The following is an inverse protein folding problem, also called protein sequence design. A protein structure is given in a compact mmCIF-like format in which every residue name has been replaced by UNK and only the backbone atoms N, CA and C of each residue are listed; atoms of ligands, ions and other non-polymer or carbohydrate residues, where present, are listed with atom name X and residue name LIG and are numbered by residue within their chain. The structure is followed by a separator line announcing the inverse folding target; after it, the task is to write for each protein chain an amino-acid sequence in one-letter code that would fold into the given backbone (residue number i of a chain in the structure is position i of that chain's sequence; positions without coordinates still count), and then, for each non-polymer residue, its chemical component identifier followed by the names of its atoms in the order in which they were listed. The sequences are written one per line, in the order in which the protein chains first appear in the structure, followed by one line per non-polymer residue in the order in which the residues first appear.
data_IF_449581989621
#
_entry.id   IF_449581989621
#
_cell.length_a   1.000
_cell.length_b   1.000
_cell.length_c   1.000
_cell.angle_alpha   90.00
_cell.angle_beta   90.00
_cell.angle_gamma   90.00
#
_symmetry.space_group_name_H-M   'P 1'
#
loop_
_entity.id
_entity.type
_entity.pdbx_description
1 polymer ?
#
# COMPACT_ATOMS: atom_id res chain seq x y z
N UNK A 1 4.43 3.35 11.26
CA UNK A 1 3.60 4.44 12.16
C UNK A 1 4.01 4.53 13.47
N UNK A 2 4.74 5.27 14.18
CA UNK A 2 5.30 5.29 15.60
C UNK A 2 3.88 4.96 16.24
N UNK A 3 4.09 4.07 17.22
CA UNK A 3 3.30 3.84 18.48
C UNK A 3 2.87 5.09 19.04
N UNK A 4 3.53 5.68 19.99
CA UNK A 4 2.69 7.08 20.02
C UNK A 4 2.01 7.76 19.50
N UNK A 5 2.09 8.16 18.25
CA UNK A 5 1.61 8.59 16.88
C UNK A 5 0.13 7.91 16.68
N UNK A 6 -0.10 6.33 16.71
CA UNK A 6 -1.07 5.36 16.41
C UNK A 6 -1.99 5.79 17.79
N UNK A 7 -1.13 5.77 19.05
CA UNK A 7 -2.18 6.14 20.33
C UNK A 7 -2.88 7.31 20.36
N UNK A 8 -2.40 8.53 19.95
CA UNK A 8 -2.98 9.96 19.72
C UNK A 8 -4.14 9.58 18.55
N UNK A 9 -4.17 9.14 17.67
CA UNK A 9 -4.86 8.65 16.58
C UNK A 9 -6.42 8.12 17.21
N UNK A 10 -6.03 7.06 17.77
CA UNK A 10 -6.74 6.15 18.90
C UNK A 10 -7.71 6.93 19.93
N UNK A 11 -7.54 7.65 19.95
CA UNK A 11 -8.03 8.98 22.00
C UNK A 11 -8.80 9.92 20.82
N UNK A 12 -9.01 10.53 19.71
CA UNK A 12 -9.69 11.04 19.39
C UNK A 12 -11.01 10.52 19.17
N UNK A 13 -12.53 11.35 18.90
CA UNK A 13 -13.71 11.17 19.36
C UNK A 13 -13.99 10.30 18.03
N UNK A 14 -13.83 9.29 17.99
CA UNK A 14 -14.64 7.86 17.05
C UNK A 14 -15.86 7.73 16.90
N UNK A 15 -16.72 7.59 18.32
CA UNK A 15 -17.55 7.30 18.79
C UNK A 15 -18.48 8.98 18.05
N UNK A 16 -18.01 9.66 18.21
CA UNK A 16 -19.15 10.92 17.91
C UNK A 16 -18.95 11.27 16.51
N UNK A 17 -18.28 10.95 15.65
CA UNK A 17 -17.64 11.22 14.28
C UNK A 17 -18.35 10.16 13.59
N UNK A 18 -19.73 11.06 12.79
CA UNK A 18 -20.55 10.73 11.71
C UNK A 18 -19.62 9.55 11.03
N UNK A 19 -20.80 8.76 10.51
CA UNK A 19 -20.03 7.63 9.34
C UNK A 19 -20.36 8.02 8.02
N UNK A 20 -19.11 9.10 7.53
CA UNK A 20 -19.06 9.57 5.99
C UNK A 20 -18.85 9.01 4.74
N UNK A 21 -18.52 7.29 5.07
CA UNK A 21 -18.40 6.56 4.03
C UNK A 21 -17.86 5.01 3.95
N UNK A 22 -19.02 4.08 3.36
CA UNK A 22 -18.89 2.74 3.22
C UNK A 22 -19.00 2.29 2.25
N UNK A 23 -18.07 0.92 1.80
CA UNK A 23 -17.83 0.17 0.76
C UNK A 23 -18.14 -1.17 1.15
N UNK A 24 -18.63 -2.08 0.20
CA UNK A 24 -18.91 -3.57 0.71
C UNK A 24 -18.30 -3.88 -0.93
N UNK A 25 -17.62 -4.89 -0.82
CA UNK A 25 -16.68 -5.85 -2.07
C UNK A 25 -16.69 -7.13 -1.83
N UNK A 26 -16.56 -7.93 -2.36
CA UNK A 26 -16.99 -9.72 -2.53
C UNK A 26 -15.72 -10.19 -3.89
N UNK A 27 -14.77 -10.39 -3.37
CA UNK A 27 -13.60 -10.91 -4.28
C UNK A 27 -12.98 -12.40 -3.38
N UNK A 28 -12.64 -13.39 -4.43
CA UNK A 28 -11.60 -14.01 -4.22
C UNK A 28 -12.14 -14.94 -2.83
N UNK A 29 -13.34 -15.47 -2.78
CA UNK A 29 -14.37 -15.93 -1.57
C UNK A 29 -13.92 -15.35 -0.80
N UNK A 30 -13.84 -13.89 -0.42
CA UNK A 30 -13.79 -13.03 0.74
C UNK A 30 -15.51 -12.16 0.80
N UNK A 31 -15.30 -11.95 1.44
CA UNK A 31 -16.67 -10.27 1.55
C UNK A 31 -15.97 -9.46 2.61
N UNK A 32 -15.78 -8.47 2.03
CA UNK A 32 -14.93 -7.25 2.93
C UNK A 32 -16.17 -5.84 2.79
N UNK A 33 -16.23 -5.27 3.94
CA UNK A 33 -17.02 -4.41 4.44
C UNK A 33 -15.64 -3.02 5.02
N UNK A 34 -15.74 -1.98 4.53
CA UNK A 34 -14.75 -0.45 5.05
C UNK A 34 -15.98 0.21 5.58
N UNK A 35 -15.67 0.91 6.90
CA UNK A 35 -16.42 1.91 7.03
C UNK A 35 -15.26 3.13 7.39
N UNK A 36 -15.76 4.25 6.86
CA UNK A 36 -14.51 5.47 7.62
C UNK A 36 -15.38 6.61 7.98
N UNK A 37 -14.67 6.74 8.56
CA UNK A 37 -14.89 8.23 9.91
C UNK A 37 -13.84 9.41 9.50
N UNK A 38 -13.89 10.12 9.47
CA UNK A 38 -13.03 11.65 9.17
C UNK A 38 -13.57 13.13 10.19
N UNK A 39 -12.28 13.24 10.65
CA UNK A 39 -12.68 14.36 11.80
C UNK A 39 -11.58 15.40 11.25
N UNK A 40 -11.58 16.43 11.33
CA UNK A 40 -10.43 17.68 11.49
C UNK A 40 -9.90 17.30 12.76
N UNK A 41 -8.38 17.93 12.87
CA UNK A 41 -7.64 17.92 13.72
C UNK A 41 -6.78 19.01 13.98
N UNK A 42 -6.48 19.08 15.32
CA UNK A 42 -5.72 20.05 15.44
C UNK A 42 -4.31 20.34 15.36
N UNK A 43 -3.02 21.09 15.34
CA UNK A 43 -2.31 20.89 15.13
C UNK A 43 -1.25 19.97 16.40
N UNK A 44 -2.12 19.37 17.45
CA UNK A 44 -1.09 18.83 18.27
C UNK A 44 -0.67 17.38 18.13
N UNK A 45 -1.30 16.83 17.06
CA UNK A 45 -0.54 15.60 16.53
C UNK A 45 0.73 15.53 15.95
N UNK A 46 1.67 14.41 16.39
CA UNK A 46 2.74 14.23 15.94
C UNK A 46 2.73 14.04 15.03
N UNK A 47 2.19 13.88 14.14
CA UNK A 47 2.51 14.51 12.63
C UNK A 47 2.01 16.00 11.75
N UNK A 48 3.00 16.27 11.59
CA UNK A 48 3.59 18.04 11.14
C UNK A 48 2.48 18.11 9.63
N UNK A 49 1.10 19.20 9.70
CA UNK A 49 0.54 19.47 8.68
C UNK A 49 -0.63 18.45 8.26
N UNK A 50 -0.64 17.82 9.34
CA UNK A 50 -2.14 17.05 9.23
C UNK A 50 -3.00 17.82 9.84
N UNK A 51 -4.20 17.67 9.06
CA UNK A 51 -5.36 18.99 8.90
C UNK A 51 -6.59 17.98 9.12
N UNK A 52 -6.65 16.39 8.83
CA UNK A 52 -7.79 15.62 9.01
C UNK A 52 -7.05 14.15 9.22
N UNK A 53 -8.01 13.94 10.41
CA UNK A 53 -7.66 11.86 10.38
C UNK A 53 -8.82 11.15 10.15
N UNK A 54 -8.03 10.20 9.91
CA UNK A 54 -9.27 8.98 9.57
C UNK A 54 -9.13 7.72 10.02
N UNK A 55 -10.46 7.27 11.08
CA UNK A 55 -10.68 6.07 11.08
C UNK A 55 -11.42 5.28 9.78
N UNK A 56 -10.67 3.73 9.40
CA UNK A 56 -10.86 2.90 8.56
C UNK A 56 -11.26 1.46 9.42
N UNK A 57 -12.42 1.15 9.55
CA UNK A 57 -12.57 0.08 10.18
C UNK A 57 -13.08 -1.44 9.03
N UNK A 58 -11.83 -1.83 8.54
CA UNK A 58 -12.43 -3.29 7.77
C UNK A 58 -12.67 -4.88 8.53
N UNK A 59 -13.67 -4.45 7.77
CA UNK A 59 -14.57 -5.92 8.28
C UNK A 59 -14.10 -7.49 7.25
N UNK A 60 -13.39 -8.50 7.29
CA UNK A 60 -13.28 -9.05 6.25
C UNK A 60 -13.62 -10.29 7.02
N UNK A 61 -14.48 -11.27 6.08
CA UNK A 61 -15.81 -12.17 6.25
C UNK A 61 -14.96 -13.52 5.50
N UNK A 62 -14.25 -14.47 5.75
CA UNK A 62 -13.94 -15.86 5.06
C UNK A 62 -15.37 -16.07 4.28
N UNK A 63 -15.84 -16.63 2.78
CA UNK A 63 -17.35 -16.95 2.89
C UNK A 63 -17.15 -18.46 3.11
N UNK A 64 -15.87 -18.87 2.72
CA UNK A 64 -16.03 -20.48 3.04
C UNK A 64 -16.40 -21.04 4.24
N UNK A 65 -15.43 -20.57 5.30
CA UNK A 65 -15.44 -20.59 6.79
C UNK A 65 -16.36 -20.20 7.64
N UNK A 66 -16.52 -18.79 7.07
CA UNK A 66 -17.59 -17.85 8.30
C UNK A 66 -16.75 -17.30 8.83
N UNK A 67 -15.35 -17.22 9.12
CA UNK A 67 -14.35 -16.81 9.64
C UNK A 67 -14.83 -15.01 9.35
N UNK A 68 -14.57 -14.28 10.64
CA UNK A 68 -14.78 -12.78 10.29
C UNK A 68 -13.13 -12.19 11.28
N UNK A 69 -13.15 -11.46 10.50
CA UNK A 69 -11.55 -10.37 11.13
C UNK A 69 -11.93 -8.71 11.02
N UNK A 70 -11.96 -8.53 11.83
CA UNK A 70 -11.77 -6.49 11.77
C UNK A 70 -10.35 -6.27 12.20
N UNK A 71 -10.09 -5.22 11.36
CA UNK A 71 -9.35 -4.33 11.60
C UNK A 71 -9.35 -2.46 11.62
N UNK A 72 -9.02 -1.73 12.55
CA UNK A 72 -8.51 -0.60 12.12
C UNK A 72 -7.47 0.12 11.99
N UNK A 73 -7.44 0.36 11.09
CA UNK A 73 -6.73 1.24 9.76
C UNK A 73 -7.03 2.96 10.63
N UNK A 74 -5.95 3.60 10.86
CA UNK A 74 -5.29 4.90 10.93
C UNK A 74 -4.81 5.86 9.64
N UNK A 75 -5.33 6.88 9.64
CA UNK A 75 -4.36 7.37 8.21
C UNK A 75 -4.82 9.19 8.66
N UNK A 76 -3.82 10.02 8.41
CA UNK A 76 -3.96 11.36 8.43
C UNK A 76 -3.52 12.32 6.67
N UNK A 77 -4.08 13.07 6.79
CA UNK A 77 -3.95 14.31 5.67
C UNK A 77 -4.01 15.43 5.33
N UNK A 78 -2.77 16.43 5.13
CA UNK A 78 -2.90 17.97 5.23
C UNK A 78 -4.13 18.55 3.86
N UNK A 79 -5.14 17.74 3.55
CA UNK A 79 -6.04 17.80 2.55
C UNK A 79 -7.02 18.61 3.41
N UNK A 80 -8.06 19.59 3.24
CA UNK A 80 -9.30 20.28 4.15
C UNK A 80 -10.15 19.26 3.82
N UNK A 81 -11.41 19.54 4.55
CA UNK A 81 -12.49 18.72 4.06
C UNK A 81 -12.77 19.23 2.81
N UNK A 82 -12.84 20.40 2.35
CA UNK A 82 -12.98 21.21 1.15
C UNK A 82 -12.91 20.54 -0.32
N UNK A 83 -11.27 19.98 0.12
CA UNK A 83 -10.49 19.58 -1.08
C UNK A 83 -10.74 19.03 -1.08
N UNK A 84 -11.33 17.56 -0.48
CA UNK A 84 -11.31 16.31 -0.69
C UNK A 84 -12.56 15.46 0.23
N UNK A 85 -13.40 15.12 -0.46
CA UNK A 85 -14.76 13.69 0.19
C UNK A 85 -13.90 12.73 0.99
N UNK A 86 -14.99 12.30 2.14
CA UNK A 86 -14.60 11.35 2.20
C UNK A 86 -14.47 9.86 1.07
N UNK A 87 -15.17 9.74 0.30
CA UNK A 87 -14.94 9.13 -0.89
C UNK A 87 -13.61 8.93 -1.47
N UNK A 88 -13.45 10.38 -1.66
CA UNK A 88 -12.29 9.93 -2.46
C UNK A 88 -10.77 9.80 -1.48
N UNK A 89 -10.89 10.12 -0.36
CA UNK A 89 -10.38 9.27 0.75
C UNK A 89 -10.09 8.10 0.67
N UNK A 90 -11.33 7.24 0.70
CA UNK A 90 -11.20 6.05 0.71
C UNK A 90 -11.31 5.17 -0.64
N UNK A 91 -11.08 5.92 -1.39
CA UNK A 91 -9.97 5.64 -2.59
C UNK A 91 -8.54 5.64 -2.77
N UNK A 92 -7.85 7.04 -2.58
CA UNK A 92 -6.64 7.36 -2.28
C UNK A 92 -6.14 5.96 -1.22
N UNK A 93 -7.01 5.70 0.37
CA UNK A 93 -6.54 4.45 1.19
C UNK A 93 -6.52 3.57 0.58
N UNK A 94 -7.41 2.78 -0.01
CA UNK A 94 -7.06 1.66 -1.18
C UNK A 94 -6.41 1.84 -2.20
N UNK A 95 -5.72 2.29 -2.65
CA UNK A 95 -4.66 2.76 -3.92
C UNK A 95 -3.71 2.86 -3.25
N UNK A 96 -3.38 3.59 -1.65
CA UNK A 96 -1.72 3.67 -1.07
C UNK A 96 -1.59 1.61 -1.29
N UNK A 97 -2.29 0.46 -1.14
CA UNK A 97 -2.14 -0.93 -1.19
C UNK A 97 -1.50 -1.16 -2.22
N UNK A 98 -1.68 -0.45 -2.98
CA UNK A 98 -0.62 -0.99 -4.58
C UNK A 98 0.79 -0.72 -4.14
N UNK A 99 1.10 0.67 -3.98
CA UNK A 99 2.74 0.63 -3.31
C UNK A 99 2.84 -0.05 -2.20
N UNK A 100 2.33 -0.71 -1.23
CA UNK A 100 2.61 -2.36 -0.60
C UNK A 100 2.70 -3.06 -1.36
N UNK A 101 1.82 -3.24 -1.89
CA UNK A 101 1.97 -4.47 -3.41
C UNK A 101 3.42 -4.61 -3.91
N UNK A 102 3.98 -3.72 -4.58
CA UNK A 102 5.29 -3.50 -5.01
C UNK A 102 6.59 -3.41 -3.82
N UNK A 103 6.02 -2.99 -2.71
CA UNK A 103 7.39 -3.56 -1.87
C UNK A 103 7.40 -4.90 -1.48
N UNK A 104 6.01 -5.48 -0.94
CA UNK A 104 6.09 -6.83 -1.22
C UNK A 104 7.13 -7.92 -2.85
N UNK A 105 6.57 -7.35 -3.90
CA UNK A 105 6.93 -8.02 -4.86
C UNK A 105 9.00 -7.57 -4.90
N UNK A 106 9.12 -6.22 -4.43
CA UNK A 106 10.89 -6.05 -4.33
C UNK A 106 11.55 -7.09 -2.97
N UNK A 107 10.54 -7.07 -2.05
CA UNK A 107 11.08 -7.83 -0.61
C UNK A 107 10.78 -9.54 -0.63
N UNK A 108 10.14 -10.17 -1.32
CA UNK A 108 9.90 -11.29 -1.88
C UNK A 108 10.35 -11.73 -3.34
N UNK A 109 9.65 -11.17 -4.49
CA UNK A 109 10.77 -11.64 -5.70
C UNK A 109 11.79 -11.32 -5.64
N UNK A 110 12.12 -10.36 -5.82
CA UNK A 110 13.54 -9.93 -5.82
C UNK A 110 14.57 -9.69 -4.80
N UNK A 111 14.00 -10.56 -3.11
CA UNK A 111 14.71 -10.82 -2.39
C UNK A 111 15.37 -9.87 -1.63
N UNK A 112 15.32 -8.41 -1.74
CA UNK A 112 15.57 -7.74 -1.31
C UNK A 112 16.11 -7.58 0.26
N UNK A 113 14.96 -7.92 0.89
CA UNK A 113 15.03 -8.07 2.37
C UNK A 113 16.46 -9.36 2.67
N UNK A 114 16.14 -10.05 1.70
CA UNK A 114 17.48 -11.62 1.84
C UNK A 114 18.69 -10.65 1.24
N UNK A 115 19.09 -9.56 0.51
CA UNK A 115 20.41 -9.21 0.04
C UNK A 115 20.99 -8.99 1.08
N UNK A 116 22.43 -9.51 0.80
CA UNK A 116 23.41 -9.32 1.80
C UNK A 116 24.05 -7.70 1.38
N UNK A 117 23.67 -7.14 0.45
CA UNK A 117 24.84 -5.92 -0.29
C UNK A 117 24.21 -5.23 0.98
N UNK A 118 25.16 -4.13 1.62
CA UNK A 118 25.25 -3.36 3.31
C UNK A 118 25.99 -2.34 2.49
N UNK A 119 27.20 -2.33 1.37
CA UNK A 119 28.13 -1.61 1.88
C UNK A 119 27.95 -0.68 1.04
N UNK A 120 28.28 0.93 1.34
CA UNK A 120 28.47 1.83 0.54
C UNK A 120 27.50 2.41 -0.11
N UNK A 121 27.05 3.16 -1.71
CA UNK A 121 25.90 3.39 -2.36
C UNK A 121 25.29 1.89 -3.22
N UNK A 122 26.00 0.74 -3.06
CA UNK A 122 25.34 -0.38 -3.22
C UNK A 122 23.69 -0.50 -3.00
N UNK A 123 23.27 -0.50 -1.82
CA UNK A 123 21.79 -0.88 -1.25
C UNK A 123 21.19 0.26 -2.02
N UNK A 124 21.55 1.23 -2.14
CA UNK A 124 20.40 2.56 -2.74
C UNK A 124 20.69 2.33 -4.54
N UNK A 125 21.95 1.80 -4.93
CA UNK A 125 22.29 1.44 -6.43
C UNK A 125 20.61 -0.10 -6.52
N UNK A 126 20.86 -0.42 -5.83
CA UNK A 126 20.29 -2.21 -6.34
C UNK A 126 18.52 -1.71 -6.07
N UNK A 127 18.50 -0.77 -4.82
CA UNK A 127 16.96 -0.28 -4.63
C UNK A 127 16.47 0.32 -6.55
N UNK A 128 17.07 1.30 -6.51
CA UNK A 128 17.05 2.15 -7.56
C UNK A 128 16.93 1.26 -9.39
N UNK A 129 17.62 0.19 -8.97
CA UNK A 129 17.84 -0.68 -10.35
C UNK A 129 16.32 -1.85 -10.38
N UNK A 130 16.06 -2.56 -9.22
CA UNK A 130 14.55 -3.22 -9.07
C UNK A 130 13.81 -2.31 -9.60
N UNK A 131 13.15 -0.96 -9.07
CA UNK A 131 11.79 -0.19 -9.41
C UNK A 131 11.68 -0.09 -10.76
N UNK A 132 12.86 -0.03 -11.87
CA UNK A 132 13.06 0.13 -13.54
C UNK A 132 12.18 -1.34 -13.54
N UNK A 133 13.39 -2.69 -13.46
CA UNK A 133 13.08 -3.85 -13.67
C UNK A 133 11.55 -3.81 -13.29
N UNK A 134 10.65 -3.85 -12.44
CA UNK A 134 8.79 -4.36 -12.45
C UNK A 134 8.35 -3.36 -13.25
N UNK A 135 8.89 -2.22 -13.91
CA UNK A 135 8.08 -0.94 -14.23
C UNK A 135 8.39 -1.66 -16.04
N UNK A 136 9.44 -2.14 -16.48
CA UNK A 136 9.74 -2.47 -17.73
C UNK A 136 8.95 -4.02 -17.92
N UNK A 137 9.07 -4.52 -16.88
CA UNK A 137 8.53 -6.22 -16.82
C UNK A 137 7.19 -6.53 -17.24
N UNK A 138 6.44 -4.84 -16.43
CA UNK A 138 4.95 -4.37 -16.69
C UNK A 138 4.54 -4.16 -18.16
N UNK A 139 5.76 -3.37 -18.49
CA UNK A 139 5.21 -2.44 -19.89
C UNK A 139 5.56 -3.50 -20.97
N UNK A 140 6.21 -4.61 -20.68
CA UNK A 140 6.45 -5.78 -21.82
C UNK A 140 5.01 -7.14 -21.36
N UNK A 141 4.06 -6.55 -20.86
CA UNK A 141 2.73 -7.33 -20.59
C UNK A 141 2.87 -8.02 -19.78
N UNK A 142 3.59 -8.67 -18.84
CA UNK A 142 3.22 -9.65 -17.88
C UNK A 142 2.79 -8.63 -16.75
N UNK A 143 1.49 -9.90 -16.44
CA UNK A 143 0.94 -10.07 -15.13
C UNK A 143 1.39 -10.40 -14.04
N UNK A 144 2.28 -11.43 -14.16
CA UNK A 144 2.79 -12.45 -12.92
C UNK A 144 4.24 -12.00 -12.80
N UNK A 145 4.65 -11.17 -11.83
CA UNK A 145 6.09 -10.68 -11.74
C UNK A 145 7.38 -11.83 -11.51
N UNK A 146 6.75 -13.17 -11.09
CA UNK A 146 7.60 -14.15 -10.39
C UNK A 146 7.94 -15.24 -11.55
N UNK A 147 6.64 -15.05 -12.24
CA UNK A 147 6.93 -15.75 -13.71
C UNK A 147 8.37 -15.03 -15.01
N UNK A 148 7.63 -13.73 -15.05
CA UNK A 148 8.73 -12.93 -15.90
C UNK A 148 10.35 -12.75 -15.52
N UNK A 149 10.48 -12.77 -13.59
CA UNK A 149 11.65 -12.78 -13.42
C UNK A 149 12.17 -14.38 -13.62
N UNK A 150 11.92 -15.37 -13.29
CA UNK A 150 11.84 -16.66 -13.57
C UNK A 150 12.39 -16.93 -15.11
N UNK A 151 11.55 -16.30 -16.08
CA UNK A 151 11.90 -16.32 -17.56
C UNK A 151 12.80 -15.88 -18.17
N UNK A 152 13.52 -14.25 -17.21
CA UNK A 152 14.27 -13.39 -17.58
C UNK A 152 15.67 -14.13 -17.13
N UNK A 153 15.50 -14.73 -15.74
CA UNK A 153 16.76 -15.67 -15.48
C UNK A 153 17.27 -16.63 -15.90
N UNK A 154 15.86 -17.61 -16.85
CA UNK A 154 16.54 -18.86 -17.72
C UNK A 154 17.07 -17.80 -19.02
N UNK A 155 16.77 -16.64 -19.67
CA UNK A 155 16.98 -16.19 -20.41
C UNK A 155 17.43 -14.52 -20.75
N UNK A 156 18.99 -14.80 -20.62
CA UNK A 156 19.54 -13.43 -20.22
C UNK A 156 18.94 -12.91 -21.36
N UNK A 157 19.71 -13.08 -22.92
CA UNK A 157 19.42 -12.51 -24.02
C UNK A 157 18.70 -11.52 -24.15
N UNK A 158 16.98 -12.21 -23.50
CA UNK A 158 15.86 -11.04 -23.92
C UNK A 158 15.80 -10.86 -22.85
N UNK A 159 16.42 -10.22 -21.32
CA UNK A 159 16.04 -9.25 -20.16
C UNK A 159 16.92 -8.21 -21.24
N UNK A 160 18.41 -8.30 -22.06
CA UNK A 160 19.24 -7.18 -22.66
C UNK A 160 18.12 -6.77 -23.64
N UNK A 161 17.19 -6.94 -24.43
CA UNK A 161 16.39 -6.58 -25.70
C UNK A 161 15.04 -5.82 -24.69
N UNK A 162 14.88 -6.14 -23.38
CA UNK A 162 13.83 -5.36 -22.64
C UNK A 162 14.74 -4.09 -22.39
N UNK A 163 15.69 -3.96 -22.21
CA UNK A 163 16.64 -2.49 -21.86
C UNK A 163 17.05 -1.76 -23.22
N UNK A 164 16.19 -2.29 -24.59
CA UNK A 164 17.58 -1.94 -25.93
C UNK A 164 18.47 -1.96 -25.78
N UNK A 165 18.94 -3.12 -25.24
CA UNK A 165 20.76 -2.98 -25.21
C UNK A 165 20.87 -3.69 -26.37
N UNK A 166 21.06 -4.08 -27.26
CA UNK A 166 21.83 -4.81 -28.54
C UNK A 166 22.89 -5.55 -28.35
N UNK A 167 22.93 -6.47 -28.26
CA UNK A 167 24.38 -7.53 -28.06
C UNK A 167 25.01 -7.77 -29.59
#
# INVERSE_FOLDING_TARGET
MSQRFRRQLRQLPWREVPLQHRTRDQRHGRREIRRLKVCTVQPRLLFPHAVQAIEVKRRRTNRRTGKTTIKTIYAVTSLTPDQVTACQLAELIRGHWQVEALHHVRDVTFAEDASSVRTGTAPRAMATLRNPAIGLIRQAGWTNIAAATDHYRSRNDHALQLLDLEI
#
